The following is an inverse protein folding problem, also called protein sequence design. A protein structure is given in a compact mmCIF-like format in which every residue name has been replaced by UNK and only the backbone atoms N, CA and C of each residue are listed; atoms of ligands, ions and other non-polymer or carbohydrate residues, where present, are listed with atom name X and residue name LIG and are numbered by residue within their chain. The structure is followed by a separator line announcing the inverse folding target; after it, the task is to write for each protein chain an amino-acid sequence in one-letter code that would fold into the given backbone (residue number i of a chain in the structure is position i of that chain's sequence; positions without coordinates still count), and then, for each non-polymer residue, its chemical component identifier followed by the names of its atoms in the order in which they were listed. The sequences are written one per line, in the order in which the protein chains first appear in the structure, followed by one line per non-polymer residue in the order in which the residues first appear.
data_IF_755551785188
#
_entry.id   IF_755551785188
#
_cell.length_a   1.000
_cell.length_b   1.000
_cell.length_c   1.000
_cell.angle_alpha   90.00
_cell.angle_beta   90.00
_cell.angle_gamma   90.00
#
_symmetry.space_group_name_H-M   'P 1'
#
loop_
_entity.id
_entity.type
_entity.pdbx_description
1 polymer ?
#
# COMPACT_ATOMS: atom_id res chain seq x y z
N UNK A 1 -12.27 -10.49 0.28
CA UNK A 1 -14.02 -9.64 -0.01
C UNK A 1 -14.67 -9.33 -1.34
N UNK A 2 -14.07 -9.73 -2.09
CA UNK A 2 -14.34 -9.23 -3.81
C UNK A 2 -14.85 -10.54 -4.38
N UNK A 3 -14.82 -11.92 -3.80
CA UNK A 3 -15.31 -12.56 -4.47
C UNK A 3 -17.02 -13.60 -3.91
N UNK A 4 -17.19 -12.00 -2.89
CA UNK A 4 -18.41 -12.40 -2.23
C UNK A 4 -19.87 -11.92 -3.16
N UNK A 5 -19.87 -11.83 -4.16
CA UNK A 5 -20.67 -11.21 -5.17
C UNK A 5 -21.58 -10.06 -5.04
N UNK A 6 -21.05 -9.17 -4.06
CA UNK A 6 -21.83 -7.94 -4.05
C UNK A 6 -21.49 -5.97 -4.99
N UNK A 7 -21.54 -6.89 -6.05
CA UNK A 7 -21.55 -6.09 -6.96
C UNK A 7 -21.40 -4.75 -7.08
N UNK A 8 -22.63 -3.87 -6.28
CA UNK A 8 -22.78 -2.57 -5.86
C UNK A 8 -21.68 -1.96 -4.87
N UNK A 9 -21.47 -3.21 -3.97
CA UNK A 9 -20.72 -2.33 -3.06
C UNK A 9 -19.28 -2.22 -3.58
N UNK A 10 -18.67 -3.14 -4.02
CA UNK A 10 -17.28 -3.27 -4.96
C UNK A 10 -17.44 -2.08 -6.11
N UNK A 11 -18.59 -1.28 -6.67
CA UNK A 11 -18.40 -0.32 -7.15
C UNK A 11 -18.18 0.92 -6.93
N UNK A 12 -19.34 0.84 -5.86
CA UNK A 12 -18.76 2.33 -5.09
C UNK A 12 -17.19 2.21 -4.45
N UNK A 13 -16.81 1.19 -3.50
CA UNK A 13 -15.34 1.23 -3.12
C UNK A 13 -14.25 1.36 -4.70
N UNK A 14 -14.64 1.00 -5.42
CA UNK A 14 -13.60 1.47 -6.61
C UNK A 14 -13.93 2.77 -6.91
N UNK A 15 -15.17 3.04 -7.14
CA UNK A 15 -15.39 5.22 -7.56
C UNK A 15 -14.75 5.67 -6.44
N UNK A 16 -14.71 5.27 -5.43
CA UNK A 16 -14.08 5.64 -4.04
C UNK A 16 -12.75 6.38 -4.40
N UNK A 17 -11.81 5.03 -4.43
CA UNK A 17 -10.90 4.77 -4.25
C UNK A 17 -9.82 5.67 -5.78
N UNK A 18 -10.49 5.07 -6.65
CA UNK A 18 -10.09 6.02 -8.13
C UNK A 18 -10.19 7.52 -7.90
N UNK A 19 -11.10 8.11 -7.22
CA UNK A 19 -11.40 9.31 -6.71
C UNK A 19 -10.20 9.74 -5.84
N UNK A 20 -9.80 9.21 -5.08
CA UNK A 20 -8.83 9.03 -3.65
C UNK A 20 -7.25 9.23 -4.52
N UNK A 21 -6.98 8.70 -5.30
CA UNK A 21 -5.57 8.59 -6.65
C UNK A 21 -5.67 9.40 -7.52
N UNK A 22 -6.97 10.20 -7.77
CA UNK A 22 -6.41 11.46 -8.52
C UNK A 22 -6.19 12.07 -7.83
N UNK A 23 -7.04 12.36 -6.33
CA UNK A 23 -6.86 13.58 -6.21
C UNK A 23 -5.53 13.54 -4.99
N UNK A 24 -5.09 13.04 -4.30
CA UNK A 24 -3.69 12.83 -3.56
C UNK A 24 -2.34 12.45 -4.74
N UNK A 25 -2.95 11.95 -5.92
CA UNK A 25 -1.72 11.48 -6.60
C UNK A 25 -0.40 10.47 -6.11
N UNK A 26 0.43 10.90 -5.84
CA UNK A 26 1.76 9.51 -5.64
C UNK A 26 1.97 10.00 -3.61
N UNK A 27 1.05 10.98 -3.28
CA UNK A 27 1.37 10.87 -1.73
C UNK A 27 0.09 10.15 -0.98
N UNK A 28 -0.06 8.60 -1.75
CA UNK A 28 -1.09 7.93 -1.19
C UNK A 28 -1.16 7.98 0.41
N UNK A 29 -2.18 7.83 1.40
CA UNK A 29 -1.93 7.66 2.77
C UNK A 29 -2.71 6.54 2.97
N UNK A 30 -2.12 5.75 4.16
CA UNK A 30 -3.09 4.30 4.64
C UNK A 30 -4.43 4.67 5.36
N UNK A 31 -4.49 6.25 6.00
CA UNK A 31 -6.07 6.30 6.41
C UNK A 31 -6.63 7.49 5.84
N UNK A 32 -7.82 7.35 5.78
CA UNK A 32 -8.88 8.66 5.10
C UNK A 32 -10.03 8.84 5.88
N UNK A 33 -10.16 10.11 6.61
CA UNK A 33 -11.88 10.49 7.03
C UNK A 33 -12.74 10.06 6.35
N UNK A 34 -13.64 9.27 6.94
CA UNK A 34 -15.04 9.07 6.27
C UNK A 34 -15.63 10.22 5.18
N UNK A 35 -15.94 11.06 6.04
CA UNK A 35 -16.23 12.74 5.71
C UNK A 35 -15.30 13.89 5.43
N UNK A 36 -15.43 14.54 4.61
CA UNK A 36 -14.28 15.98 4.37
C UNK A 36 -13.97 16.83 5.65
N UNK A 37 -14.52 16.49 6.33
CA UNK A 37 -14.45 17.44 8.08
C UNK A 37 -13.42 16.81 9.11
N UNK A 38 -13.94 15.52 8.97
CA UNK A 38 -13.62 14.38 9.67
C UNK A 38 -11.30 14.50 9.63
N UNK A 39 -11.21 14.33 10.93
CA UNK A 39 -9.91 14.21 10.91
C UNK A 39 -9.37 12.64 11.91
N UNK A 40 -7.97 12.30 11.40
CA UNK A 40 -7.07 11.07 11.54
C UNK A 40 -6.20 11.43 12.47
N UNK A 41 -5.55 12.45 12.83
CA UNK A 41 -5.02 12.80 13.64
C UNK A 41 -5.25 12.25 15.07
N UNK A 42 -4.08 11.74 15.87
CA UNK A 42 -4.52 10.89 17.23
C UNK A 42 -3.89 11.93 18.17
N UNK A 43 -4.81 11.99 19.12
CA UNK A 43 -4.92 13.04 19.99
C UNK A 43 -5.32 12.40 21.28
N UNK A 44 -4.87 12.56 22.59
CA UNK A 44 -4.55 11.98 24.13
C UNK A 44 -5.65 13.06 24.73
N UNK A 45 -6.76 11.97 25.49
CA UNK A 45 -7.55 13.03 26.16
C UNK A 45 -7.41 12.79 27.54
N UNK A 46 -6.55 13.74 28.03
CA UNK A 46 -5.81 13.66 29.63
C UNK A 46 -6.86 13.72 30.61
N UNK A 47 -8.66 14.23 30.12
CA UNK A 47 -9.51 14.57 31.80
C UNK A 47 -10.11 13.25 31.36
N UNK A 48 -9.85 11.95 30.38
CA UNK A 48 -10.17 10.92 30.73
C UNK A 48 -9.29 9.81 31.22
N UNK A 49 -10.12 9.28 32.72
CA UNK A 49 -9.71 8.36 33.78
C UNK A 49 -9.49 7.40 32.48
N UNK A 50 -9.98 6.72 31.70
CA UNK A 50 -10.13 5.52 30.88
C UNK A 50 -10.60 4.04 31.01
N UNK A 51 -10.87 3.42 30.39
CA UNK A 51 -11.64 2.12 31.07
C UNK A 51 -10.39 1.26 31.70
N UNK A 52 -11.24 1.02 33.08
CA UNK A 52 -10.89 0.10 33.94
C UNK A 52 -9.08 0.93 34.30
N UNK A 53 -8.97 2.64 34.60
CA UNK A 53 -7.76 3.16 34.45
C UNK A 53 -6.73 2.82 33.25
N UNK A 54 -7.14 1.92 32.49
CA UNK A 54 -6.49 2.02 31.19
C UNK A 54 -5.81 3.56 30.35
N UNK A 55 -4.48 4.13 30.54
CA UNK A 55 -4.12 5.04 29.85
C UNK A 55 -3.11 5.46 29.21
N UNK A 56 -2.64 5.65 28.55
CA UNK A 56 -3.85 7.04 27.76
C UNK A 56 -5.29 6.80 27.29
N UNK A 57 -5.72 7.69 27.16
CA UNK A 57 -7.18 7.30 25.76
C UNK A 57 -6.59 8.11 25.28
N UNK A 58 -6.95 7.86 23.48
CA UNK A 58 -6.74 8.50 22.55
C UNK A 58 -7.87 8.22 21.92
N UNK A 59 -7.98 9.39 20.84
CA UNK A 59 -8.96 9.34 19.91
C UNK A 59 -8.14 9.62 18.56
N UNK A 60 -8.79 9.32 17.39
CA UNK A 60 -7.42 9.25 16.21
C UNK A 60 -7.12 7.83 15.82
N UNK A 61 -6.42 7.96 14.93
CA UNK A 61 -5.50 6.61 14.57
C UNK A 61 -3.56 7.21 14.28
N UNK A 62 -2.63 6.73 14.89
CA UNK A 62 -1.02 7.48 14.82
C UNK A 62 -0.56 6.86 13.23
N UNK A 63 -1.57 5.81 12.33
CA UNK A 63 -0.47 5.76 11.36
C UNK A 63 -1.44 6.43 10.40
N UNK A 64 -1.87 7.63 10.53
CA UNK A 64 -2.05 8.61 9.82
C UNK A 64 -0.97 9.53 8.91
N UNK A 65 0.34 9.30 10.06
CA UNK A 65 1.94 9.80 9.75
C UNK A 65 2.71 8.86 9.41
N UNK A 66 2.20 7.63 9.47
CA UNK A 66 2.99 6.59 8.76
C UNK A 66 3.50 6.53 7.50
N UNK A 67 4.56 6.31 6.85
CA UNK A 67 4.77 5.40 5.77
C UNK A 67 4.68 4.08 5.57
N UNK A 68 3.38 3.66 4.86
CA UNK A 68 3.21 2.40 4.32
C UNK A 68 3.43 1.72 3.19
N UNK A 69 4.39 0.67 2.90
CA UNK A 69 4.70 0.83 1.83
C UNK A 69 3.67 0.03 0.49
N UNK A 70 2.93 -1.08 1.25
CA UNK A 70 1.93 -1.79 0.70
C UNK A 70 1.03 -1.27 0.65
N UNK A 71 -0.25 0.30 1.05
CA UNK A 71 -0.63 0.87 -0.15
C UNK A 71 -0.60 1.18 -1.19
N UNK A 72 0.57 1.31 -1.72
CA UNK A 72 0.75 1.17 -3.53
C UNK A 72 0.61 -0.41 -3.84
N UNK A 73 0.82 -1.30 -3.28
CA UNK A 73 0.44 -2.76 -3.71
C UNK A 73 -1.04 -3.24 -3.91
N UNK A 74 -1.58 -2.64 -2.71
CA UNK A 74 -3.35 -2.80 -2.70
C UNK A 74 -3.82 -2.24 -3.70
N UNK A 75 -3.67 -0.85 -3.62
CA UNK A 75 -4.01 0.00 -4.75
C UNK A 75 -4.18 0.06 -5.93
N UNK A 76 -3.18 -0.30 -6.71
CA UNK A 76 -2.68 -1.29 -7.72
C UNK A 76 -3.19 -2.56 -8.12
N UNK A 77 -3.00 -3.34 -7.21
CA UNK A 77 -3.86 -4.50 -6.99
C UNK A 77 -5.28 -4.47 -7.54
N UNK A 78 -5.84 -3.60 -6.64
CA UNK A 78 -7.58 -3.06 -6.66
C UNK A 78 -7.74 -2.38 -8.16
N UNK A 79 -6.84 -1.64 -8.68
CA UNK A 79 -7.05 -0.79 -10.39
C UNK A 79 -6.69 -2.02 -11.38
N UNK A 80 -5.81 -2.72 -11.22
CA UNK A 80 -6.34 -4.00 -11.87
C UNK A 80 -7.12 -4.87 -12.04
N UNK A 81 -7.25 -5.48 -11.02
CA UNK A 81 -8.70 -6.18 -10.85
C UNK A 81 -9.99 -5.56 -11.30
N UNK A 82 -10.47 -4.43 -11.29
CA UNK A 82 -11.57 -3.17 -11.86
C UNK A 82 -11.55 -3.31 -13.18
N UNK A 83 -9.87 -3.08 -13.49
CA UNK A 83 -10.09 -2.79 -15.60
C UNK A 83 -10.29 -4.34 -15.68
N UNK A 84 -9.48 -5.17 -15.45
CA UNK A 84 -9.26 -6.63 -16.02
C UNK A 84 -10.79 -7.38 -15.79
N UNK A 85 -11.72 -6.87 -14.86
CA UNK A 85 -13.25 -6.86 -14.74
C UNK A 85 -14.00 -6.60 -15.46
N UNK A 86 -13.85 -5.48 -16.14
CA UNK A 86 -14.43 -4.33 -16.49
C UNK A 86 -15.56 -3.51 -16.44
N UNK A 87 -14.90 -3.74 -14.52
CA UNK A 87 -15.78 -2.46 -13.88
C UNK A 87 -14.83 -0.71 -14.58
N UNK A 88 -13.78 -0.77 -14.97
CA UNK A 88 -13.43 0.60 -15.32
C UNK A 88 -12.26 0.33 -16.77
N UNK A 89 -12.30 1.57 -17.13
CA UNK A 89 -11.46 1.77 -18.47
C UNK A 89 -9.85 2.15 -17.67
N UNK A 90 -8.76 1.37 -17.69
CA UNK A 90 -7.42 1.86 -17.59
C UNK A 90 -6.86 3.29 -18.45
N UNK A 91 -7.33 3.50 -19.39
CA UNK A 91 -7.03 4.73 -20.02
C UNK A 91 -7.12 6.19 -19.25
N UNK A 92 -8.06 6.57 -18.70
CA UNK A 92 -8.32 7.56 -18.16
C UNK A 92 -7.73 7.64 -16.75
N UNK A 93 -7.61 6.31 -15.77
CA UNK A 93 -6.29 6.22 -14.99
C UNK A 93 -5.49 6.64 -14.89
N UNK A 94 -4.92 6.46 -16.02
CA UNK A 94 -3.02 6.04 -16.50
C UNK A 94 -2.38 7.31 -16.47
N UNK A 95 -2.87 8.27 -16.49
CA UNK A 95 -2.03 9.25 -16.06
C UNK A 95 -1.45 9.63 -15.00
N UNK A 96 -2.16 8.90 -13.81
CA UNK A 96 -2.49 8.69 -12.32
C UNK A 96 -1.86 7.47 -11.68
N UNK A 97 -1.81 6.35 -12.59
CA UNK A 97 -1.39 5.28 -12.31
C UNK A 97 0.22 5.07 -12.39
N UNK A 98 0.86 5.65 -13.73
CA UNK A 98 2.36 5.63 -13.58
C UNK A 98 3.03 6.93 -12.83
N UNK A 99 2.55 8.01 -12.07
CA UNK A 99 3.17 8.39 -10.97
C UNK A 99 2.94 7.73 -9.51
N UNK A 100 1.76 7.09 -9.24
CA UNK A 100 1.95 5.73 -8.08
C UNK A 100 3.14 4.86 -8.58
N UNK A 101 3.25 4.24 -9.60
CA UNK A 101 4.52 3.72 -9.82
C UNK A 101 6.14 4.12 -10.04
N UNK A 102 5.85 4.93 -10.39
CA UNK A 102 7.63 6.25 -10.32
C UNK A 102 7.76 6.63 -8.56
N UNK A 103 6.73 6.36 -8.02
CA UNK A 103 6.99 6.63 -6.77
C UNK A 103 7.27 5.68 -6.00
N UNK A 104 6.72 4.30 -6.08
CA UNK A 104 7.41 3.29 -5.81
C UNK A 104 8.60 2.96 -5.96
N UNK A 105 9.12 2.89 -7.41
CA UNK A 105 10.57 3.08 -8.00
C UNK A 105 11.43 3.95 -7.10
N UNK A 106 11.12 4.86 -7.12
CA UNK A 106 11.50 5.76 -6.20
C UNK A 106 12.00 5.53 -4.60
N UNK A 107 11.27 4.97 -4.45
CA UNK A 107 11.01 4.68 -2.76
C UNK A 107 10.69 3.46 -1.87
N UNK A 108 10.89 2.82 -2.74
CA UNK A 108 10.81 1.40 -2.49
C UNK A 108 11.58 0.54 -1.30
N UNK A 109 13.02 1.16 -1.91
CA UNK A 109 14.24 0.84 -0.73
C UNK A 109 13.72 1.60 0.94
N UNK A 110 13.08 2.49 1.16
CA UNK A 110 12.83 3.06 1.95
C UNK A 110 12.48 2.20 3.40
N UNK A 111 13.16 2.39 4.63
CA UNK A 111 12.21 2.05 5.72
C UNK A 111 10.63 2.23 5.80
N UNK A 112 10.12 1.84 6.48
CA UNK A 112 8.49 1.78 6.34
C UNK A 112 8.31 1.48 7.88
N UNK A 113 6.08 1.44 8.32
CA UNK A 113 5.97 1.21 9.63
C UNK A 113 5.23 -0.12 9.40
N UNK A 114 5.36 -0.43 8.15
CA UNK A 114 4.18 -1.98 7.87
C UNK A 114 2.85 -2.05 8.48
N UNK A 115 2.09 -2.96 7.89
CA UNK A 115 0.56 -2.91 8.35
C UNK A 115 0.30 -3.28 10.13
N UNK A 116 1.13 -3.66 10.63
CA UNK A 116 1.33 -3.18 12.02
C UNK A 116 1.21 -2.65 12.52
N UNK A 117 0.96 -1.61 12.28
CA UNK A 117 1.26 -0.11 12.62
C UNK A 117 1.94 0.03 14.11
N UNK A 118 3.12 -0.71 13.64
CA UNK A 118 4.05 -0.81 15.13
C UNK A 118 4.46 0.80 15.44
N UNK A 119 4.17 1.01 16.69
CA UNK A 119 4.95 2.47 17.43
C UNK A 119 6.31 2.54 17.29
N UNK A 120 7.25 1.07 16.99
CA UNK A 120 8.54 1.25 17.03
C UNK A 120 9.73 1.83 15.82
N UNK A 121 8.98 2.38 15.37
CA UNK A 121 9.65 3.07 13.86
C UNK A 121 9.96 2.44 12.77
N UNK A 122 10.18 3.12 11.89
CA UNK A 122 10.45 2.47 10.98
C UNK A 122 11.78 1.43 10.58
N UNK A 123 10.83 0.51 9.83
CA UNK A 123 12.34 -1.02 9.49
C UNK A 123 11.57 -1.03 8.26
N UNK A 124 12.70 -2.14 7.57
CA UNK A 124 12.46 -3.12 6.16
C UNK A 124 12.03 -4.01 6.52
N UNK A 125 10.19 -3.92 6.31
CA UNK A 125 9.62 -4.91 5.94
C UNK A 125 9.79 -5.55 4.86
N UNK A 126 9.58 -7.07 4.83
CA UNK A 126 9.59 -8.00 3.61
C UNK A 126 8.22 -7.70 2.72
N UNK A 127 7.29 -7.77 3.83
CA UNK A 127 5.77 -7.24 3.14
C UNK A 127 5.82 -5.97 2.05
N UNK A 128 5.87 -5.21 3.00
CA UNK A 128 6.19 -3.76 2.23
C UNK A 128 6.86 -3.66 0.54
N UNK A 129 8.05 -4.82 0.68
CA UNK A 129 8.67 -4.63 -0.74
C UNK A 129 8.11 -5.47 -1.64
N UNK A 130 7.45 -6.83 -0.99
CA UNK A 130 6.27 -8.12 -1.35
C UNK A 130 5.16 -7.02 -2.52
N UNK A 131 5.14 -6.05 -1.95
CA UNK A 131 3.73 -5.05 -2.06
C UNK A 131 3.93 -4.10 -3.04
N UNK A 132 5.19 -3.43 -3.20
CA UNK A 132 6.07 -2.51 -4.14
C UNK A 132 6.15 -3.02 -5.30
N UNK A 133 6.74 -4.72 -5.43
CA UNK A 133 7.10 -5.86 -6.72
C UNK A 133 5.37 -6.19 -7.02
N UNK A 134 3.91 -6.28 -6.40
CA UNK A 134 2.70 -6.33 -6.47
C UNK A 134 2.58 -4.79 -7.48
N UNK A 135 2.72 -3.53 -6.97
CA UNK A 135 2.53 -2.64 -7.68
C UNK A 135 2.85 -2.44 -9.20
N UNK A 136 4.49 -2.80 -9.15
CA UNK A 136 5.28 -2.69 -10.67
C UNK A 136 4.36 -3.66 -11.37
N UNK A 137 4.17 -5.17 -10.88
CA UNK A 137 3.65 -6.57 -11.64
C UNK A 137 2.14 -5.95 -12.35
N UNK A 138 1.58 -5.43 -11.55
CA UNK A 138 -0.03 -5.00 -11.89
C UNK A 138 0.31 -3.74 -13.18
N UNK A 139 1.11 -2.45 -12.62
CA UNK A 139 1.53 -1.65 -13.56
C UNK A 139 1.83 -2.33 -15.39
N UNK A 140 2.90 -3.18 -14.94
CA UNK A 140 3.56 -3.61 -16.27
C UNK A 140 2.12 -4.15 -16.83
N UNK A 141 1.22 -5.69 -16.29
CA UNK A 141 0.16 -6.42 -17.14
C UNK A 141 -0.66 -5.13 -17.54
N UNK A 142 -0.99 -4.09 -16.98
CA UNK A 142 -2.36 -3.11 -17.39
C UNK A 142 -1.27 -2.91 -18.55
N UNK A 143 -0.24 -2.14 -18.57
CA UNK A 143 0.90 -1.57 -19.86
C UNK A 143 0.23 -2.16 -20.77
N UNK A 144 0.94 -3.49 -20.75
CA UNK A 144 0.95 -4.18 -21.77
C UNK A 144 -0.46 -5.04 -21.68
N UNK A 145 -1.57 -4.99 -22.03
CA UNK A 145 -2.79 -5.86 -22.04
C UNK A 145 -3.39 -4.45 -22.69
N UNK A 146 -3.33 -3.54 -22.37
CA UNK A 146 -4.36 -2.02 -22.55
C UNK A 146 -3.38 -1.09 -23.78
N UNK A 147 -2.24 -1.33 -23.60
CA UNK A 147 -1.27 -1.07 -24.77
C UNK A 147 -1.10 0.82 -24.36
N UNK A 148 -1.05 1.04 -23.09
CA UNK A 148 -0.37 2.71 -22.50
C UNK A 148 0.94 2.54 -22.58
N UNK A 149 1.32 3.50 -22.31
CA UNK A 149 2.50 4.40 -22.73
C UNK A 149 2.94 4.28 -21.14
N UNK A 150 4.27 3.42 -21.22
CA UNK A 150 4.84 3.12 -20.29
C UNK A 150 6.79 2.91 -20.26
N UNK A 151 7.65 3.40 -19.23
CA UNK A 151 9.00 3.05 -19.39
C UNK A 151 9.10 1.44 -18.86
N UNK A 152 8.43 0.53 -19.42
CA UNK A 152 8.40 -0.95 -19.10
C UNK A 152 9.60 -1.46 -19.01
N UNK A 153 11.06 -1.51 -19.75
CA UNK A 153 12.13 -1.65 -19.50
C UNK A 153 12.29 -1.56 -17.88
N UNK A 154 12.41 -0.07 -17.40
CA UNK A 154 12.68 0.72 -16.12
C UNK A 154 11.69 -0.01 -15.19
N UNK A 155 10.43 -0.20 -15.69
CA UNK A 155 9.53 -1.19 -14.44
C UNK A 155 9.43 -2.97 -14.50
N UNK A 156 9.88 -3.03 -15.44
CA UNK A 156 10.75 -4.68 -15.39
C UNK A 156 11.98 -4.99 -14.64
N UNK A 157 13.38 -3.42 -15.01
CA UNK A 157 14.01 -3.71 -14.38
C UNK A 157 13.88 -3.65 -13.00
N UNK A 158 13.30 -2.44 -12.19
CA UNK A 158 12.74 -2.15 -10.97
C UNK A 158 12.36 -3.55 -9.94
N UNK A 159 11.36 -3.95 -10.93
CA UNK A 159 10.64 -5.34 -10.84
C UNK A 159 11.33 -6.72 -9.77
N UNK A 160 12.68 -6.54 -10.82
CA UNK A 160 13.24 -7.89 -11.31
C UNK A 160 14.15 -7.46 -9.67
N UNK A 161 14.44 -6.27 -9.57
CA UNK A 161 15.35 -5.64 -8.21
C UNK A 161 14.69 -5.89 -6.96
N UNK A 162 13.27 -5.85 -7.07
CA UNK A 162 12.52 -5.87 -5.79
C UNK A 162 12.58 -7.72 -5.59
N UNK A 163 12.19 -8.20 -6.51
CA UNK A 163 12.19 -10.11 -6.30
C UNK A 163 13.35 -9.99 -5.64
N UNK A 164 14.57 -9.69 -6.45
CA UNK A 164 16.13 -10.36 -5.78
C UNK A 164 16.11 -9.88 -4.53
N UNK A 165 15.65 -8.94 -3.67
CA UNK A 165 16.13 -8.27 -2.06
C UNK A 165 15.03 -9.20 -2.00
N UNK A 166 13.87 -9.37 -2.01
CA UNK A 166 12.76 -10.10 -1.15
C UNK A 166 13.13 -11.48 -0.60
N UNK A 167 13.97 -11.83 -1.84
CA UNK A 167 14.71 -13.69 -2.38
C UNK A 167 15.55 -13.76 -0.90
N UNK A 168 16.58 -12.73 -0.87
CA UNK A 168 17.91 -12.49 0.11
C UNK A 168 17.05 -12.13 1.14
N UNK A 169 16.49 -11.51 1.64
CA UNK A 169 16.07 -11.54 2.68
C UNK A 169 15.53 -12.29 3.85
N UNK A 170 14.51 -12.98 2.63
CA UNK A 170 13.72 -14.46 3.40
C UNK A 170 14.60 -15.43 3.73
N UNK A 171 15.99 -15.49 2.71
CA UNK A 171 16.76 -16.65 2.92
C UNK A 171 18.00 -16.12 4.44
N UNK A 172 18.28 -14.95 4.40
CA UNK A 172 18.84 -14.49 5.45
C UNK A 172 18.48 -14.64 6.64
N UNK A 173 16.81 -14.23 6.74
CA UNK A 173 15.71 -14.78 8.20
C UNK A 173 15.72 -16.08 8.14
N UNK A 174 15.91 -17.51 7.51
CA UNK A 174 15.40 -18.37 7.31
C UNK A 174 17.62 -19.04 8.17
N UNK A 175 18.10 -18.73 7.57
CA UNK A 175 19.48 -18.74 8.29
C UNK A 175 20.14 -18.11 9.48
N UNK A 176 19.24 -17.16 10.01
CA UNK A 176 19.61 -16.78 11.24
C UNK A 176 18.58 -17.25 12.10
N UNK A 177 17.21 -17.86 11.53
CA UNK A 177 16.47 -18.79 12.71
C UNK A 177 17.65 -20.10 13.12
N UNK A 178 17.41 -20.61 12.26
CA UNK A 178 18.64 -21.89 12.37
C UNK A 178 20.20 -21.81 12.98
N UNK A 179 20.37 -20.77 12.99
CA UNK A 179 21.86 -20.49 13.97
C UNK A 179 20.96 -20.41 15.57
N UNK A 180 19.91 -19.64 15.39
CA UNK A 180 19.18 -19.42 16.72
C UNK A 180 18.60 -20.63 17.62
N UNK A 181 18.52 -21.78 16.76
CA UNK A 181 17.55 -22.88 17.62
C UNK A 181 18.65 -24.10 17.66
N UNK A 182 20.05 -23.46 17.65
CA UNK A 182 21.03 -24.22 17.67
C UNK A 182 22.07 -24.15 18.95
N UNK A 183 21.78 -23.08 19.51
CA UNK A 183 22.98 -22.46 20.09
C UNK A 183 21.53 -22.91 22.01
#
# INVERSE_FOLDING_TARGET
MMHAGYLDVDVALFKWLFRAVKIEGPELHVLYPISAEGRVEETQLDHLEGYRRSQPVRIGNAAARQLQLDVFGEVLDAIYFGCTTGLQDPRPLWPHVVPLIDWVIGHWQLPENGIWEVRGGRRHFVFGKVMCWVALDRGIRLAERYWVEADLDLWMEQRSRIRSEVLQRVERQATGLHAVLRG
#
